data_IF_081910597197
#
_entry.id   IF_081910597197
#
_cell.length_a   1.000
_cell.length_b   1.000
_cell.length_c   1.000
_cell.angle_alpha   90.00
_cell.angle_beta   90.00
_cell.angle_gamma   90.00
#
_symmetry.space_group_name_H-M   'P 1'
#
loop_
_entity.id
_entity.type
_entity.pdbx_description
1 polymer ?
#
# COMPACT_ATOMS: atom_id res chain seq x y z
N UNK A 1 0.68 13.57 -1.28
CA UNK A 1 1.33 14.53 -0.51
C UNK A 1 0.30 15.39 0.18
N UNK A 2 -0.58 16.61 -0.41
CA UNK A 2 -1.28 17.65 0.39
C UNK A 2 -1.89 16.84 1.07
N UNK A 3 -2.69 15.49 1.55
CA UNK A 3 -3.21 15.05 2.41
C UNK A 3 -2.69 14.69 3.77
N UNK A 4 -1.34 14.51 3.29
CA UNK A 4 -0.36 14.39 4.26
C UNK A 4 0.23 15.35 5.58
N UNK A 5 0.53 16.30 4.22
CA UNK A 5 0.30 17.64 5.11
C UNK A 5 -0.39 17.92 5.57
N UNK A 6 -1.46 18.22 5.13
CA UNK A 6 -2.81 18.58 6.17
C UNK A 6 -2.85 17.70 6.88
N UNK A 7 -2.71 16.17 7.25
CA UNK A 7 -3.30 15.46 8.85
C UNK A 7 -1.84 16.38 9.66
N UNK A 8 -0.57 16.78 9.10
CA UNK A 8 0.32 16.50 9.87
C UNK A 8 0.49 17.98 10.69
N UNK A 9 -0.16 18.99 9.64
CA UNK A 9 -0.50 20.19 10.37
C UNK A 9 -1.69 20.17 11.46
N UNK A 10 -3.12 19.22 10.83
CA UNK A 10 -3.80 19.33 12.04
C UNK A 10 -3.28 18.94 13.20
N UNK A 11 -2.66 17.78 13.18
CA UNK A 11 -1.76 17.65 14.41
C UNK A 11 -0.78 18.29 15.36
N UNK A 12 0.26 19.13 14.46
CA UNK A 12 0.71 19.79 14.41
C UNK A 12 0.22 21.52 15.34
N UNK A 13 -0.43 21.25 16.43
CA UNK A 13 -1.55 22.70 16.85
C UNK A 13 -0.21 23.65 17.04
N UNK A 14 0.36 23.51 17.44
CA UNK A 14 1.73 24.61 18.19
C UNK A 14 2.50 24.80 16.90
N UNK A 15 2.34 24.81 15.50
CA UNK A 15 2.76 24.62 14.32
C UNK A 15 4.11 24.96 14.52
N UNK A 16 4.88 23.71 15.19
CA UNK A 16 6.21 23.75 15.44
C UNK A 16 7.50 22.95 14.47
N UNK A 17 6.68 22.44 13.36
CA UNK A 17 7.30 21.69 12.24
C UNK A 17 7.42 20.22 12.93
N UNK A 18 6.85 19.63 13.80
CA UNK A 18 7.37 18.56 14.85
C UNK A 18 6.45 18.27 15.42
N UNK A 19 6.28 16.23 15.46
CA UNK A 19 5.18 15.70 16.52
C UNK A 19 5.68 15.17 17.65
N UNK A 20 5.29 15.07 18.66
CA UNK A 20 5.31 14.44 19.79
C UNK A 20 5.06 12.84 19.24
N UNK A 21 5.90 11.85 19.93
CA UNK A 21 4.87 10.42 19.67
C UNK A 21 3.70 10.08 19.60
N UNK A 22 3.06 10.90 20.25
CA UNK A 22 1.92 10.53 20.67
C UNK A 22 0.75 10.97 19.65
N UNK A 23 1.53 12.49 19.17
CA UNK A 23 0.46 13.13 18.34
C UNK A 23 0.54 12.34 16.74
N UNK A 24 2.20 11.72 16.47
CA UNK A 24 3.01 11.03 15.12
C UNK A 24 2.27 9.90 14.84
N UNK A 25 1.31 8.90 16.32
CA UNK A 25 0.58 7.65 16.37
C UNK A 25 -0.75 8.35 16.24
N UNK A 26 -1.44 9.39 16.64
CA UNK A 26 -3.01 9.80 16.39
C UNK A 26 -2.62 10.06 14.52
N UNK A 27 -1.47 10.63 14.18
CA UNK A 27 -1.77 10.75 12.22
C UNK A 27 -2.02 9.93 11.79
N UNK A 28 -1.07 9.28 12.06
CA UNK A 28 -0.51 7.38 11.69
C UNK A 28 -2.07 6.89 11.13
N UNK A 29 -2.69 7.06 12.52
CA UNK A 29 -4.35 6.44 12.54
C UNK A 29 -5.69 7.08 11.77
N UNK A 30 -4.78 8.11 11.70
CA UNK A 30 -5.69 9.10 10.29
C UNK A 30 -6.17 9.19 9.74
N UNK A 31 -4.47 8.45 8.99
CA UNK A 31 -4.11 8.29 7.38
C UNK A 31 -4.49 6.85 7.17
N UNK A 32 -5.22 5.96 8.24
CA UNK A 32 -5.36 5.05 8.24
C UNK A 32 -4.07 3.47 8.66
N UNK A 33 -3.64 3.95 9.15
CA UNK A 33 -2.62 2.89 9.45
C UNK A 33 -3.66 2.30 10.64
N UNK A 34 -3.29 0.89 10.68
CA UNK A 34 -4.05 0.48 11.69
C UNK A 34 -3.00 0.29 13.29
N UNK A 35 -3.08 1.38 14.03
CA UNK A 35 -2.06 0.85 15.27
C UNK A 35 -3.26 0.41 16.53
N UNK A 36 -3.18 -0.59 16.28
CA UNK A 36 -3.43 -1.01 17.44
C UNK A 36 -3.28 -0.53 19.51
N UNK A 37 -4.33 -0.73 19.72
CA UNK A 37 -3.76 -0.25 21.19
C UNK A 37 -3.50 -1.30 21.87
N UNK A 38 -3.25 -2.43 21.43
CA UNK A 38 -2.72 -3.87 22.07
C UNK A 38 -1.11 -3.45 21.92
N UNK A 39 -0.31 -4.62 22.62
CA UNK A 39 0.70 -5.13 23.11
C UNK A 39 1.46 -5.03 21.33
N UNK A 40 0.76 -5.33 20.39
CA UNK A 40 1.86 -5.92 18.85
C UNK A 40 1.43 -4.45 18.54
N UNK A 41 0.08 -3.76 18.21
CA UNK A 41 0.46 -2.35 17.99
C UNK A 41 1.23 -1.07 18.65
N UNK A 42 1.75 -1.73 19.99
CA UNK A 42 3.19 -0.73 20.05
C UNK A 42 4.48 -1.12 19.86
N UNK A 43 4.59 -2.74 19.53
CA UNK A 43 5.48 -3.02 18.95
C UNK A 43 5.79 -2.13 17.41
N UNK A 44 4.68 -2.41 16.57
CA UNK A 44 4.92 -1.75 15.66
C UNK A 44 4.74 -0.52 15.45
N UNK A 45 4.37 0.27 16.24
CA UNK A 45 4.38 1.89 16.80
C UNK A 45 6.02 2.17 16.73
N UNK A 46 6.61 1.02 18.16
CA UNK A 46 7.74 1.57 17.97
C UNK A 46 9.10 1.31 17.56
N UNK A 47 8.67 -0.32 16.39
CA UNK A 47 9.45 0.37 14.89
C UNK A 47 9.37 1.41 13.93
N UNK A 48 8.22 2.06 13.98
CA UNK A 48 8.21 3.12 12.96
C UNK A 48 9.24 3.81 13.41
N UNK A 49 8.71 4.22 14.99
CA UNK A 49 9.90 5.40 15.32
C UNK A 49 11.08 4.92 15.42
N UNK A 50 11.42 4.02 15.68
CA UNK A 50 13.22 4.16 15.30
C UNK A 50 13.44 4.08 13.89
N UNK A 51 12.23 3.76 12.91
CA UNK A 51 12.47 4.23 11.46
C UNK A 51 12.76 5.97 11.54
N UNK A 52 12.09 6.86 11.87
CA UNK A 52 11.72 8.09 11.80
C UNK A 52 12.10 9.11 12.68
N UNK A 53 12.25 8.73 13.89
CA UNK A 53 13.03 8.90 14.70
C UNK A 53 14.62 8.10 15.61
N UNK A 54 15.35 8.00 14.44
CA UNK A 54 17.09 6.89 14.83
C UNK A 54 17.82 7.50 15.62
N UNK A 55 17.25 8.94 15.92
CA UNK A 55 18.04 9.52 16.96
C UNK A 55 17.98 9.65 18.71
N UNK A 56 16.01 9.23 18.46
CA UNK A 56 15.32 9.36 19.88
C UNK A 56 15.34 10.76 20.19
N UNK A 57 15.17 11.23 19.74
CA UNK A 57 14.94 12.73 19.70
C UNK A 57 13.70 13.32 20.50
N UNK A 58 12.56 12.78 20.38
CA UNK A 58 11.36 12.39 20.64
C UNK A 58 10.39 13.32 19.80
N UNK A 59 10.47 13.64 18.93
CA UNK A 59 10.19 14.58 17.90
C UNK A 59 10.30 13.91 16.49
N UNK A 60 9.05 13.62 15.93
CA UNK A 60 9.12 13.22 14.68
C UNK A 60 8.62 14.43 13.57
N UNK A 61 9.56 15.01 12.97
CA UNK A 61 9.83 15.98 11.46
C UNK A 61 9.02 15.41 10.63
N UNK A 62 8.18 16.64 9.91
CA UNK A 62 7.20 16.56 8.64
C UNK A 62 8.77 15.97 8.02
N UNK A 63 9.24 16.40 7.51
CA UNK A 63 10.27 16.00 6.40
C UNK A 63 10.58 14.42 6.68
N UNK A 64 10.88 13.42 7.78
CA UNK A 64 11.08 12.15 8.46
C UNK A 64 9.71 11.53 8.24
N UNK A 65 8.80 12.09 8.77
CA UNK A 65 7.14 11.46 8.53
C UNK A 65 6.80 11.62 6.79
N UNK A 66 7.08 12.29 5.92
CA UNK A 66 7.21 12.42 4.85
C UNK A 66 7.90 11.36 3.51
N UNK A 67 9.03 11.12 4.43
CA UNK A 67 10.56 9.91 3.96
C UNK A 67 9.59 8.62 4.08
N UNK A 68 9.22 8.47 5.50
CA UNK A 68 8.50 7.21 5.74
C UNK A 68 7.08 7.26 5.13
N UNK A 69 6.21 7.82 4.81
CA UNK A 69 5.03 7.46 4.43
C UNK A 69 5.61 7.38 3.00
N UNK A 70 6.02 7.86 2.28
CA UNK A 70 6.73 7.88 0.92
C UNK A 70 7.57 6.04 0.58
N UNK A 71 8.31 5.81 1.58
CA UNK A 71 8.45 4.55 1.56
C UNK A 71 7.23 3.36 1.94
N UNK A 72 6.78 3.72 2.62
CA UNK A 72 5.35 2.65 3.01
C UNK A 72 4.81 2.82 1.79
N UNK A 73 4.20 3.66 1.54
CA UNK A 73 3.68 3.80 0.03
C UNK A 73 3.78 3.13 -0.93
N UNK A 74 5.23 3.07 -1.17
CA UNK A 74 5.68 2.22 -2.18
C UNK A 74 5.78 0.52 -1.73
N UNK A 75 6.21 0.35 -0.58
CA UNK A 75 6.08 -1.12 0.01
C UNK A 75 5.04 -1.75 0.53
N UNK A 76 4.11 -1.19 0.74
CA UNK A 76 2.97 -2.08 0.72
C UNK A 76 1.74 -2.34 -0.37
N UNK A 77 3.12 -3.27 -1.35
CA UNK A 77 1.88 -3.53 -2.53
C UNK A 77 1.32 -4.65 -1.53
N UNK A 78 -0.11 -4.55 -0.97
CA UNK A 78 -0.76 -5.16 -0.56
C UNK A 78 -1.68 -5.97 -1.60
N UNK A 79 -2.16 -7.51 -1.49
CA UNK A 79 -2.77 -8.62 -2.36
C UNK A 79 -3.89 -7.45 -2.86
N UNK A 80 -4.75 -6.73 -2.14
CA UNK A 80 -5.89 -5.97 -2.78
C UNK A 80 -5.68 -4.78 -3.17
N UNK A 81 -4.26 -4.09 -2.96
CA UNK A 81 -4.36 -2.74 -4.29
C UNK A 81 -3.88 -3.30 -5.82
N UNK A 82 -3.42 -4.16 -5.14
CA UNK A 82 -2.54 -5.13 -6.67
C UNK A 82 -3.47 -5.52 -7.48
N UNK A 83 -4.79 -6.05 -6.56
CA UNK A 83 -6.22 -6.63 -7.46
C UNK A 83 -6.60 -5.43 -7.90
N UNK A 84 -6.55 -3.99 -7.40
CA UNK A 84 -7.42 -2.61 -7.44
C UNK A 84 -6.23 -2.52 -8.61
N UNK A 85 -5.32 -2.38 -8.67
CA UNK A 85 -4.43 -1.63 -9.68
C UNK A 85 -4.72 -2.19 -11.08
N UNK A 86 -4.92 -3.81 -11.15
CA UNK A 86 -4.93 -4.85 -12.02
C UNK A 86 -6.93 -4.60 -12.50
N UNK A 87 -7.91 -4.37 -11.93
CA UNK A 87 -9.27 -3.99 -11.84
C UNK A 87 -9.19 -2.97 -12.36
N UNK A 88 -8.42 -1.36 -12.21
CA UNK A 88 -8.65 -0.63 -13.15
C UNK A 88 -8.31 -0.61 -14.43
N UNK A 89 -7.15 -1.46 -14.56
CA UNK A 89 -6.23 -1.50 -16.05
C UNK A 89 -7.61 -2.36 -16.85
N UNK A 90 -8.17 -3.52 -16.38
CA UNK A 90 -9.32 -4.28 -16.71
C UNK A 90 -10.46 -3.44 -16.86
N UNK A 91 -10.64 -1.82 -16.97
CA UNK A 91 -11.57 -1.32 -17.01
C UNK A 91 -13.29 -1.78 -16.27
N UNK A 92 -12.81 -2.17 -15.20
CA UNK A 92 -13.62 -2.64 -13.96
C UNK A 92 -14.61 -4.55 -14.12
N UNK A 93 -13.31 -5.01 -15.36
CA UNK A 93 -13.93 -6.43 -16.00
C UNK A 93 -13.07 -7.38 -14.24
N UNK A 94 -13.90 -8.33 -14.25
CA UNK A 94 -13.27 -9.31 -13.17
C UNK A 94 -12.42 -10.34 -13.61
N UNK A 95 -12.02 -9.56 -14.82
CA UNK A 95 -10.62 -10.56 -15.57
C UNK A 95 -9.95 -9.68 -16.55
N UNK A 96 -8.73 -9.73 -16.86
CA UNK A 96 -8.13 -9.03 -17.89
C UNK A 96 -7.70 -9.30 -19.23
N UNK A 97 -7.45 -9.05 -20.13
CA UNK A 97 -6.88 -9.59 -21.34
C UNK A 97 -5.70 -9.78 -21.25
N UNK A 98 -4.54 -10.81 -21.93
CA UNK A 98 -3.31 -10.00 -22.58
C UNK A 98 -2.86 -9.00 -23.73
N UNK A 99 -3.82 -8.60 -24.30
CA UNK A 99 -3.72 -7.28 -25.00
C UNK A 99 -3.58 -6.07 -24.31
N UNK A 100 -4.47 -6.11 -22.90
CA UNK A 100 -4.60 -5.25 -22.34
C UNK A 100 -3.46 -4.52 -21.28
N UNK A 101 -2.85 -6.23 -20.94
CA UNK A 101 -1.60 -5.99 -20.19
C UNK A 101 -0.50 -5.58 -20.60
N UNK A 102 -0.18 -6.19 -22.23
CA UNK A 102 0.56 -5.29 -22.84
C UNK A 102 0.46 -4.35 -23.36
N UNK A 103 -0.91 -3.15 -23.42
CA UNK A 103 -0.99 -1.90 -23.86
C UNK A 103 -0.71 -1.05 -22.20
N UNK A 104 -1.16 -1.26 -21.26
CA UNK A 104 -0.74 -0.76 -20.04
C UNK A 104 0.47 -1.21 -19.47
N UNK A 105 1.27 -2.04 -19.22
CA UNK A 105 2.06 -2.15 -18.87
C UNK A 105 3.68 -2.23 -19.67
N UNK A 106 4.74 -2.59 -18.97
CA UNK A 106 6.21 -2.69 -20.08
C UNK A 106 5.86 -4.33 -20.50
N UNK A 107 7.00 -4.53 -21.15
CA UNK A 107 6.13 -5.59 -22.10
C UNK A 107 7.14 -6.92 -21.35
N UNK A 108 8.16 -6.80 -20.58
CA UNK A 108 8.30 -7.67 -19.75
C UNK A 108 7.44 -8.19 -18.41
N UNK A 109 7.13 -7.06 -17.95
CA UNK A 109 5.52 -7.53 -17.25
C UNK A 109 4.76 -7.73 -17.18
N UNK A 110 4.03 -7.16 -18.47
CA UNK A 110 3.04 -8.34 -19.34
C UNK A 110 3.27 -9.24 -19.63
N UNK A 111 4.11 -9.77 -20.02
CA UNK A 111 4.40 -11.37 -20.45
C UNK A 111 4.94 -12.04 -18.99
N UNK A 112 5.44 -11.73 -18.19
CA UNK A 112 5.23 -12.20 -17.15
C UNK A 112 4.28 -12.64 -16.06
N UNK A 113 2.92 -11.28 -16.41
CA UNK A 113 1.73 -11.69 -16.34
C UNK A 113 0.68 -12.10 -16.40
N UNK A 114 1.20 -12.68 -18.02
CA UNK A 114 0.25 -13.95 -18.67
C UNK A 114 0.77 -15.13 -18.37
N UNK A 115 2.11 -15.20 -18.55
CA UNK A 115 2.02 -16.67 -18.17
C UNK A 115 2.14 -17.37 -16.59
N UNK A 116 1.76 -16.02 -15.75
CA UNK A 116 1.73 -16.64 -14.41
C UNK A 116 0.05 -16.70 -13.78
N UNK A 117 -0.97 -15.75 -14.83
CA UNK A 117 -1.80 -15.16 -14.40
C UNK A 117 -3.14 -16.95 -15.07
N UNK A 118 -3.49 -17.08 -13.90
CA UNK A 118 -4.24 -17.94 -14.42
C UNK A 118 -5.57 -17.93 -15.48
N UNK A 119 -6.35 -19.20 -16.07
CA UNK A 119 -6.96 -18.51 -17.16
C UNK A 119 -8.63 -18.06 -16.11
N UNK A 120 -8.90 -17.19 -16.64
CA UNK A 120 -10.27 -16.65 -15.98
C UNK A 120 -11.67 -17.83 -16.53
N UNK A 121 -12.46 -18.47 -15.36
CA UNK A 121 -13.19 -19.13 -15.63
C UNK A 121 -14.77 -18.97 -15.07
N UNK A 122 -14.82 -17.65 -14.88
CA UNK A 122 -16.24 -17.27 -14.08
C UNK A 122 -17.52 -16.78 -15.95
N UNK A 123 -18.27 -16.72 -15.06
CA UNK A 123 -19.49 -15.28 -15.86
C UNK A 123 -18.62 -14.59 -16.48
N UNK A 124 -19.18 -14.92 -18.49
CA UNK A 124 -18.43 -13.86 -19.28
C UNK A 124 -17.21 -14.08 -19.78
N UNK A 125 -16.47 -15.61 -19.23
CA UNK A 125 -14.93 -15.86 -19.95
C UNK A 125 -15.29 -15.52 -21.32
N UNK A 126 -14.04 -14.77 -21.74
CA UNK A 126 -13.80 -14.81 -23.12
C UNK A 126 -12.49 -15.40 -23.49
N UNK A 127 -12.40 -16.16 -24.47
CA UNK A 127 -11.21 -17.10 -24.77
C UNK A 127 -9.44 -15.66 -24.51
N UNK A 128 -8.87 -16.27 -23.64
CA UNK A 128 -8.11 -15.75 -23.61
C UNK A 128 -7.78 -14.16 -22.23
N UNK A 129 -9.02 -14.59 -21.51
CA UNK A 129 -9.45 -13.87 -20.43
C UNK A 129 -8.84 -14.96 -19.55
N UNK A 130 -7.59 -13.73 -19.02
CA UNK A 130 -6.96 -14.10 -17.25
C UNK A 130 -7.62 -13.44 -15.88
N UNK A 131 -7.32 -13.83 -14.99
CA UNK A 131 -7.76 -14.13 -13.76
C UNK A 131 -6.46 -13.33 -12.25
N UNK A 132 -6.73 -11.95 -12.82
CA UNK A 132 -5.37 -11.55 -12.22
C UNK A 132 -6.14 -11.30 -10.33
N UNK A 133 -7.59 -12.21 -9.85
CA UNK A 133 -7.77 -11.72 -8.53
C UNK A 133 -7.13 -12.89 -8.01
N UNK A 134 -6.90 -14.52 -8.94
CA UNK A 134 -6.55 -16.13 -7.86
C UNK A 134 -4.61 -15.36 -8.65
N UNK A 135 -4.38 -14.37 -9.28
CA UNK A 135 -2.90 -14.56 -9.53
C UNK A 135 -2.31 -13.40 -8.35
N UNK A 136 -3.35 -12.86 -7.94
CA UNK A 136 -2.89 -11.81 -7.21
C UNK A 136 -3.02 -11.95 -5.47
N UNK A 137 -3.79 -12.83 -5.13
CA UNK A 137 -4.17 -13.62 -4.20
C UNK A 137 -3.09 -14.87 -3.82
N UNK A 138 -2.46 -15.45 -5.16
CA UNK A 138 -1.41 -16.52 -5.03
C UNK A 138 -0.06 -16.10 -4.90
N UNK A 139 0.16 -14.72 -5.45
CA UNK A 139 1.10 -13.99 -5.09
C UNK A 139 1.86 -13.88 -3.89
N UNK A 140 0.85 -13.26 -3.19
CA UNK A 140 0.54 -12.58 -1.79
C UNK A 140 0.08 -13.45 -0.33
N UNK A 141 -0.68 -15.00 -0.87
CA UNK A 141 -1.66 -15.20 -0.52
C UNK A 141 -0.32 -16.40 0.34
N UNK A 142 0.81 -17.13 -0.62
CA UNK A 142 1.74 -17.27 0.05
C UNK A 142 2.47 -17.39 1.37
N UNK A 143 2.43 -16.19 1.45
CA UNK A 143 3.30 -15.43 3.05
C UNK A 143 2.56 -15.52 4.03
N UNK A 144 1.23 -16.02 4.04
CA UNK A 144 0.58 -16.53 5.71
C UNK A 144 0.05 -17.94 5.38
N UNK A 145 0.64 -19.23 5.28
CA UNK A 145 0.79 -20.52 5.68
C UNK A 145 2.37 -21.24 5.90
#
# INVERSE_FOLDING_TARGET
>A
LNEFRASFNHFDKNRTGRLAPEEFKSCLVSLGYSIGKDRQGEIDFQRILAVVDPNSTGYVHFDAFLDFMTRESTDTDTAEQVIDSFRILAADKPYILPDELRRELPPDQAEYCIQRMPPYKGPNAVPGALDYMSFSTALYGESDL
#
